data_IF_669516020402
#
_entry.id   IF_669516020402
#
_cell.length_a   1.000
_cell.length_b   1.000
_cell.length_c   1.000
_cell.angle_alpha   90.00
_cell.angle_beta   90.00
_cell.angle_gamma   90.00
#
_symmetry.space_group_name_H-M   'P 1'
#
loop_
_entity.id
_entity.type
_entity.pdbx_description
1 polymer ?
#
# COMPACT_ATOMS: atom_id res chain seq x y z
N UNK A 1 7.05 25.10 -4.45
CA UNK A 1 7.44 24.30 -5.34
C UNK A 1 7.07 22.47 -4.73
N UNK A 2 5.87 21.89 -5.52
CA UNK A 2 5.17 21.02 -5.49
C UNK A 2 6.44 19.55 -5.21
N UNK A 3 6.38 18.59 -4.56
CA UNK A 3 7.58 17.29 -4.61
C UNK A 3 7.70 16.69 -5.98
N UNK A 4 6.43 16.93 -6.86
CA UNK A 4 6.44 16.20 -7.85
C UNK A 4 7.53 17.08 -8.68
N UNK A 5 7.88 18.24 -8.69
CA UNK A 5 8.48 19.28 -9.51
C UNK A 5 10.03 18.89 -9.41
N UNK A 6 10.53 18.35 -8.52
CA UNK A 6 11.77 17.91 -7.78
C UNK A 6 12.45 16.44 -8.59
N UNK A 7 11.39 15.32 -8.90
CA UNK A 7 11.66 14.04 -9.12
C UNK A 7 12.12 13.85 -10.78
N UNK A 8 13.19 13.47 -10.91
CA UNK A 8 13.73 13.04 -12.14
C UNK A 8 12.26 11.85 -12.37
N UNK A 9 12.37 11.84 -14.21
CA UNK A 9 11.47 10.61 -14.65
C UNK A 9 12.07 9.12 -14.62
N UNK A 10 13.46 9.06 -13.91
CA UNK A 10 13.81 7.63 -13.55
C UNK A 10 13.83 7.75 -12.20
N UNK A 11 13.49 8.58 -10.82
CA UNK A 11 13.58 8.22 -9.57
C UNK A 11 12.16 7.21 -8.90
N UNK A 12 12.65 6.42 -8.29
CA UNK A 12 11.71 5.33 -7.62
C UNK A 12 11.07 6.26 -6.69
N UNK A 13 9.74 6.64 -6.68
CA UNK A 13 9.43 7.14 -5.37
C UNK A 13 7.86 6.81 -5.09
N UNK A 14 7.89 6.88 -3.76
CA UNK A 14 6.38 6.09 -3.18
C UNK A 14 5.52 7.14 -2.68
N UNK A 15 4.73 7.74 -3.70
CA UNK A 15 4.22 8.97 -3.43
C UNK A 15 2.67 8.36 -2.60
N UNK A 16 2.26 7.01 -2.65
CA UNK A 16 1.04 6.65 -2.17
C UNK A 16 0.63 6.29 -0.92
N UNK A 17 0.13 7.59 0.09
CA UNK A 17 -0.55 7.97 1.32
C UNK A 17 -1.37 6.11 1.59
N UNK A 18 -1.41 5.75 2.27
CA UNK A 18 -2.38 4.18 2.85
C UNK A 18 -1.85 3.14 2.05
N UNK A 19 -0.81 3.09 1.23
CA UNK A 19 -0.38 1.79 0.41
C UNK A 19 0.42 0.78 0.85
N UNK A 20 0.02 -0.48 1.02
CA UNK A 20 0.50 -1.66 1.18
C UNK A 20 1.48 -2.46 0.58
N UNK A 21 2.69 -2.59 0.88
CA UNK A 21 3.93 -3.45 -0.17
C UNK A 21 3.92 -5.07 0.53
N UNK A 22 3.71 -5.97 0.16
CA UNK A 22 3.80 -6.77 0.46
C UNK A 22 5.23 -7.17 0.77
N UNK A 23 5.62 -8.13 1.61
CA UNK A 23 6.84 -8.87 1.87
C UNK A 23 7.56 -9.47 1.00
N UNK A 24 8.82 -9.04 1.06
CA UNK A 24 9.51 -9.54 -0.45
C UNK A 24 9.17 -9.27 -1.74
N UNK A 25 8.72 -8.22 -1.36
CA UNK A 25 8.71 -7.26 -3.21
C UNK A 25 9.54 -6.10 -3.40
N UNK A 26 10.40 -6.63 -5.54
CA UNK A 26 11.44 -5.58 -5.45
C UNK A 26 10.68 -4.65 -5.96
N UNK A 27 10.50 -3.33 -5.92
CA UNK A 27 9.68 -1.47 -6.60
C UNK A 27 10.53 -1.51 -7.09
N UNK A 28 10.30 -1.42 -8.58
CA UNK A 28 11.10 -0.99 -9.75
C UNK A 28 10.46 0.39 -10.20
N UNK A 29 9.38 0.28 -9.85
CA UNK A 29 8.65 1.60 -10.69
C UNK A 29 7.40 2.27 -9.73
N UNK A 30 6.68 3.46 -10.02
CA UNK A 30 6.20 4.24 -9.11
C UNK A 30 4.79 3.61 -9.04
N UNK A 31 4.85 3.39 -7.48
CA UNK A 31 3.34 3.20 -7.08
C UNK A 31 2.69 3.56 -6.52
N UNK A 32 1.40 3.96 -7.15
CA UNK A 32 0.23 5.31 -6.62
C UNK A 32 -0.58 4.45 -5.18
N UNK A 33 -0.81 5.54 -4.53
CA UNK A 33 -1.54 5.35 -2.99
C UNK A 33 -2.94 4.42 -3.40
N UNK A 34 -3.13 4.12 -1.85
CA UNK A 34 -4.51 3.08 -1.72
C UNK A 34 -4.38 1.86 -2.40
N UNK A 35 -3.28 1.19 -3.32
CA UNK A 35 -2.91 0.11 -3.64
C UNK A 35 -2.37 -0.95 -2.83
N UNK A 36 -2.59 -2.12 -2.85
CA UNK A 36 -1.80 -3.16 -2.12
C UNK A 36 -1.22 -3.73 -3.36
N UNK A 37 0.03 -3.38 -3.17
CA UNK A 37 1.38 -4.19 -4.25
C UNK A 37 2.14 -5.38 -3.55
N UNK A 38 2.25 -6.32 -4.73
CA UNK A 38 3.07 -7.73 -4.19
C UNK A 38 4.06 -7.78 -5.49
N UNK A 39 5.28 -8.55 -5.25
CA UNK A 39 5.97 -9.59 -5.97
C UNK A 39 7.39 -8.82 -6.83
N UNK A 40 7.86 -10.03 -7.54
CA UNK A 40 9.24 -9.64 -8.38
C UNK A 40 9.11 -9.77 -9.84
N UNK A 41 9.11 -8.54 -10.71
CA UNK A 41 8.69 -7.02 -10.25
C UNK A 41 7.68 -6.77 -9.55
N UNK A 42 7.73 -6.09 -8.38
CA UNK A 42 6.52 -5.62 -8.04
C UNK A 42 5.09 -4.77 -8.94
N UNK A 43 4.36 -5.52 -8.64
CA UNK A 43 3.02 -4.93 -9.08
C UNK A 43 1.64 -4.60 -8.56
N UNK A 44 0.84 -3.86 -9.01
CA UNK A 44 0.12 -3.51 -8.45
C UNK A 44 -0.85 -5.07 -8.26
N UNK A 45 -1.75 -5.46 -7.46
CA UNK A 45 -2.61 -6.36 -7.18
C UNK A 45 -4.26 -6.11 -7.15
N UNK A 46 -4.31 -4.83 -6.07
CA UNK A 46 -5.83 -4.43 -6.18
C UNK A 46 -5.58 -3.01 -5.79
N UNK A 47 -6.79 -2.53 -5.40
CA UNK A 47 -7.10 -1.16 -4.54
C UNK A 47 -7.25 -1.33 -3.47
N UNK A 48 -6.96 -0.79 -2.09
CA UNK A 48 -7.67 -0.41 -1.02
C UNK A 48 -8.72 -0.35 -1.02
N UNK A 49 -10.11 -1.12 0.02
CA UNK A 49 -11.21 -0.42 -0.32
C UNK A 49 -11.77 -1.05 1.48
N UNK A 50 -13.25 -0.99 1.86
CA UNK A 50 -13.80 -1.12 2.94
C UNK A 50 -13.38 -2.33 3.22
N UNK A 51 -13.73 -3.40 2.54
CA UNK A 51 -13.01 -4.55 3.24
C UNK A 51 -12.07 -4.39 4.01
N UNK A 52 -10.96 -3.90 3.45
CA UNK A 52 -9.63 -3.84 4.39
C UNK A 52 -9.62 -3.10 5.44
N UNK A 53 -10.43 -2.26 5.73
CA UNK A 53 -11.14 -1.54 7.11
C UNK A 53 -12.02 -2.61 8.02
N UNK A 54 -12.55 -3.59 7.41
CA UNK A 54 -13.32 -4.53 8.17
C UNK A 54 -12.56 -5.74 8.45
N UNK A 55 -11.69 -6.53 7.34
CA UNK A 55 -11.09 -7.65 7.65
C UNK A 55 -9.46 -7.12 8.05
N UNK A 56 -8.53 -7.44 8.45
CA UNK A 56 -7.40 -7.78 8.67
C UNK A 56 -6.61 -8.68 7.93
N UNK A 57 -6.97 -9.98 8.31
CA UNK A 57 -6.15 -11.25 8.03
C UNK A 57 -7.31 -12.25 7.69
N UNK A 58 -7.29 -12.57 6.29
CA UNK A 58 -8.36 -13.80 5.92
C UNK A 58 -9.94 -12.78 6.24
N UNK A 59 -10.75 -14.57 6.81
CA UNK A 59 -12.00 -13.64 7.45
C UNK A 59 -12.10 -13.04 8.38
N UNK A 60 -11.01 -12.91 9.20
CA UNK A 60 -11.03 -12.15 10.50
C UNK A 60 -11.44 -10.84 10.20
N UNK A 61 -12.41 -10.32 11.35
CA UNK A 61 -13.13 -9.16 11.08
C UNK A 61 -12.73 -8.55 12.63
N UNK A 62 -12.55 -7.17 12.00
CA UNK A 62 -12.00 -6.19 13.80
C UNK A 62 -13.09 -6.30 14.55
N UNK A 63 -12.63 -6.69 15.50
CA UNK A 63 -13.84 -6.51 16.74
C UNK A 63 -13.67 -5.49 17.48
N UNK A 64 -14.31 -4.81 18.33
CA UNK A 64 -13.82 -3.67 19.20
C UNK A 64 -12.90 -3.77 20.37
N UNK A 65 -12.82 -5.57 20.63
CA UNK A 65 -11.85 -5.89 21.43
C UNK A 65 -9.74 -5.87 20.73
N UNK A 66 -10.49 -6.02 20.06
CA UNK A 66 -8.74 -5.81 18.65
C UNK A 66 -8.20 -4.64 18.74
N UNK A 67 -9.29 -3.15 18.92
CA UNK A 67 -8.61 -2.07 19.05
C UNK A 67 -8.60 -1.22 20.29
N UNK A 68 -8.98 -1.87 21.42
CA UNK A 68 -8.48 -1.30 22.65
C UNK A 68 -6.97 -1.60 23.51
N UNK A 69 -6.24 -2.90 22.24
CA UNK A 69 -5.30 -3.40 22.33
C UNK A 69 -4.26 -2.71 21.75
N UNK A 70 -4.25 -1.23 21.02
CA UNK A 70 -3.68 -0.80 20.12
C UNK A 70 -2.64 0.29 20.70
#
# INVERSE_FOLDING_TARGET
MDMKEKMHSGDLYLSGDNTVIGAGSIVTKHIPGNVLAIGNPCKMLREINDHDKLYYFKDRKIINEDLIES
#
